data_IF_911227841426
#
_entry.id   IF_911227841426
#
_cell.length_a   1.000
_cell.length_b   1.000
_cell.length_c   1.000
_cell.angle_alpha   90.00
_cell.angle_beta   90.00
_cell.angle_gamma   90.00
#
_symmetry.space_group_name_H-M   'P 1'
#
loop_
_entity.id
_entity.type
_entity.pdbx_description
1 polymer ?
#
# COMPACT_ATOMS: atom_id res chain seq x y z
N UNK A 1 -16.94 -25.21 -26.93
CA UNK A 1 -17.05 -24.06 -27.77
C UNK A 1 -16.68 -23.01 -26.03
N UNK A 2 -16.05 -21.86 -26.09
CA UNK A 2 -14.58 -22.25 -26.81
C UNK A 2 -14.00 -20.48 -25.87
N UNK A 3 -13.19 -21.27 -25.64
CA UNK A 3 -12.40 -20.47 -24.53
C UNK A 3 -11.36 -19.58 -25.18
N UNK A 4 -11.24 -18.37 -25.39
CA UNK A 4 -10.46 -17.75 -26.21
C UNK A 4 -8.73 -17.51 -25.79
N UNK A 5 -8.14 -17.94 -26.19
CA UNK A 5 -6.41 -18.20 -26.26
C UNK A 5 -6.10 -16.16 -26.20
N UNK A 6 -5.58 -16.21 -25.64
CA UNK A 6 -4.90 -14.85 -25.96
C UNK A 6 -3.18 -14.99 -26.06
N UNK A 7 -2.50 -15.03 -26.97
CA UNK A 7 -1.38 -15.28 -27.26
C UNK A 7 0.02 -14.58 -26.50
N UNK A 8 0.37 -15.54 -25.47
CA UNK A 8 1.47 -14.71 -25.15
C UNK A 8 2.95 -14.99 -25.67
N UNK A 9 3.16 -14.55 -26.64
CA UNK A 9 4.33 -14.70 -27.42
C UNK A 9 4.73 -13.39 -27.45
N UNK A 10 4.49 -12.14 -26.96
CA UNK A 10 4.73 -10.88 -27.02
C UNK A 10 4.89 -9.99 -26.17
N UNK A 11 5.80 -10.66 -25.38
CA UNK A 11 6.34 -10.44 -23.80
C UNK A 11 7.83 -9.30 -23.61
N UNK A 12 8.39 -8.81 -23.54
CA UNK A 12 9.44 -8.45 -24.02
C UNK A 12 10.44 -8.60 -23.25
N UNK A 13 10.46 -9.79 -22.19
CA UNK A 13 11.42 -10.07 -21.61
C UNK A 13 11.80 -11.48 -21.84
N UNK A 14 11.21 -12.10 -23.34
CA UNK A 14 11.68 -13.70 -23.27
C UNK A 14 12.72 -13.40 -24.55
N UNK A 15 14.09 -13.02 -24.01
CA UNK A 15 15.37 -13.28 -25.00
C UNK A 15 16.43 -13.84 -24.04
N UNK A 16 16.58 -14.49 -24.54
CA UNK A 16 17.82 -15.36 -23.66
C UNK A 16 19.03 -14.50 -24.37
N UNK A 17 19.83 -13.96 -23.75
CA UNK A 17 21.41 -13.99 -23.90
C UNK A 17 21.84 -14.73 -23.23
N UNK A 18 22.65 -16.02 -23.83
CA UNK A 18 24.17 -15.76 -22.89
C UNK A 18 24.96 -14.92 -23.30
N UNK A 19 25.39 -14.61 -21.96
CA UNK A 19 26.59 -14.33 -21.56
C UNK A 19 27.36 -14.91 -20.46
N UNK A 20 28.34 -15.47 -21.10
CA UNK A 20 29.18 -16.07 -20.53
C UNK A 20 30.42 -14.95 -20.69
N UNK A 21 30.73 -14.23 -19.43
CA UNK A 21 31.71 -13.56 -18.99
C UNK A 21 31.42 -12.83 -18.39
N UNK A 22 30.50 -12.35 -17.54
CA UNK A 22 30.46 -10.82 -16.63
C UNK A 22 30.79 -11.21 -15.13
N UNK A 23 31.72 -10.85 -14.64
CA UNK A 23 32.23 -10.89 -12.90
C UNK A 23 31.79 -9.89 -13.16
N UNK A 24 30.95 -9.45 -11.90
CA UNK A 24 30.70 -8.06 -11.39
C UNK A 24 32.07 -8.08 -10.08
N UNK A 25 32.72 -6.51 -10.63
CA UNK A 25 33.75 -6.08 -9.49
C UNK A 25 33.20 -5.32 -8.23
N UNK A 26 31.81 -4.77 -8.39
CA UNK A 26 31.53 -3.66 -6.92
C UNK A 26 29.89 -4.21 -6.91
N UNK A 27 30.05 -3.80 -5.21
CA UNK A 27 28.68 -4.12 -5.02
C UNK A 27 27.18 -3.58 -5.50
N UNK A 28 27.22 -2.27 -6.02
CA UNK A 28 26.51 -1.58 -6.45
C UNK A 28 25.90 -2.56 -7.76
N UNK A 29 26.61 -3.40 -8.41
CA UNK A 29 26.40 -3.76 -9.40
C UNK A 29 24.83 -5.33 -9.69
N UNK A 30 24.60 -5.83 -8.21
CA UNK A 30 23.03 -6.31 -8.33
C UNK A 30 22.20 -5.87 -7.80
N UNK A 31 21.30 -5.39 -8.89
CA UNK A 31 19.97 -5.32 -8.84
C UNK A 31 19.20 -6.80 -8.11
N UNK A 32 18.05 -6.10 -7.08
CA UNK A 32 16.67 -6.69 -6.45
C UNK A 32 16.11 -8.09 -6.97
N UNK A 33 16.75 -8.87 -7.36
CA UNK A 33 16.09 -9.95 -7.73
C UNK A 33 16.80 -11.20 -7.40
N UNK A 34 15.72 -12.28 -6.77
CA UNK A 34 16.01 -13.69 -7.39
C UNK A 34 17.03 -14.45 -6.18
N UNK A 35 17.03 -15.96 -5.62
CA UNK A 35 17.50 -16.34 -4.49
C UNK A 35 19.15 -16.76 -5.10
N UNK A 36 19.50 -16.32 -6.20
CA UNK A 36 20.73 -17.84 -6.67
C UNK A 36 22.12 -17.07 -6.15
N UNK A 37 21.81 -16.23 -5.50
CA UNK A 37 23.44 -15.18 -4.75
C UNK A 37 23.36 -15.54 -3.68
N UNK A 38 22.79 -16.56 -2.63
CA UNK A 38 22.99 -16.94 -1.38
C UNK A 38 24.67 -17.25 -0.99
N UNK A 39 25.00 -18.08 -2.30
CA UNK A 39 26.31 -19.28 -2.03
C UNK A 39 27.59 -18.04 -2.50
N UNK A 40 27.04 -17.30 -3.81
CA UNK A 40 28.58 -16.54 -3.62
C UNK A 40 28.15 -15.12 -2.76
N UNK A 41 27.46 -14.73 -2.30
CA UNK A 41 27.84 -13.65 -1.57
C UNK A 41 28.17 -14.12 0.23
N UNK A 42 27.74 -15.33 0.20
CA UNK A 42 28.72 -15.98 1.38
C UNK A 42 30.38 -16.32 1.13
N UNK A 43 30.37 -16.64 -0.19
CA UNK A 43 32.14 -16.85 -0.64
C UNK A 43 32.96 -15.32 -0.79
N UNK A 44 32.04 -14.79 -1.29
CA UNK A 44 32.48 -13.23 -1.14
C UNK A 44 32.78 -12.42 0.59
N UNK A 45 31.66 -12.66 1.30
CA UNK A 45 32.31 -12.41 2.59
C UNK A 45 33.05 -12.68 3.06
N UNK A 46 33.07 -13.98 3.14
CA UNK A 46 34.44 -15.00 3.76
C UNK A 46 35.67 -14.71 2.75
N UNK A 47 35.50 -14.38 1.64
CA UNK A 47 37.05 -13.78 1.18
C UNK A 47 37.11 -12.46 1.80
N UNK A 48 36.08 -11.28 1.50
CA UNK A 48 36.37 -10.23 1.83
C UNK A 48 36.90 -10.21 3.92
N UNK A 49 36.12 -10.71 4.57
CA UNK A 49 37.03 -11.09 6.15
C UNK A 49 38.19 -11.32 6.32
N UNK A 50 38.39 -12.59 5.38
CA UNK A 50 40.21 -12.96 5.05
C UNK A 50 40.84 -11.99 4.88
N UNK A 51 40.25 -10.95 3.81
CA UNK A 51 41.29 -9.97 3.31
C UNK A 51 41.75 -8.74 4.19
N UNK A 52 40.42 -8.43 4.78
CA UNK A 52 41.14 -7.73 6.03
C UNK A 52 41.19 -7.78 7.29
N UNK A 53 41.53 -9.45 7.73
CA UNK A 53 42.35 -9.92 8.78
C UNK A 53 44.08 -9.65 8.68
N UNK A 54 44.10 -9.85 7.05
CA UNK A 54 45.63 -9.97 6.65
C UNK A 54 46.06 -8.73 6.89
N UNK A 55 45.48 -7.72 6.85
CA UNK A 55 45.39 -6.09 6.66
C UNK A 55 46.08 -5.57 7.80
N UNK A 56 46.10 -6.50 9.17
CA UNK A 56 46.20 -6.07 10.16
C UNK A 56 47.32 -7.28 10.85
N UNK A 57 47.91 -7.74 10.23
CA UNK A 57 49.19 -8.60 10.93
C UNK A 57 50.77 -7.77 10.81
N UNK A 58 51.39 -7.42 11.94
CA UNK A 58 52.68 -6.82 12.14
C UNK A 58 54.08 -7.69 12.12
N UNK A 59 53.80 -8.95 12.16
CA UNK A 59 55.09 -10.45 12.48
C UNK A 59 54.10 -10.92 11.85
N UNK A 60 55.55 -11.83 11.19
CA UNK A 60 55.64 -13.02 10.48
C UNK A 60 54.96 -14.86 11.02
N UNK A 61 55.10 -14.44 12.11
CA UNK A 61 54.44 -15.82 12.93
C UNK A 61 52.95 -15.90 13.44
N UNK A 62 52.39 -14.76 13.33
CA UNK A 62 51.00 -14.89 13.57
C UNK A 62 50.32 -14.88 12.08
N UNK A 63 51.02 -14.54 11.32
CA UNK A 63 50.59 -15.09 10.04
C UNK A 63 50.61 -16.69 9.91
N UNK A 64 51.27 -17.46 10.48
CA UNK A 64 51.46 -18.74 10.45
C UNK A 64 50.15 -18.95 11.42
N UNK A 65 50.36 -18.83 12.87
CA UNK A 65 48.82 -19.20 13.30
C UNK A 65 47.73 -18.78 12.86
N UNK A 66 47.66 -17.94 12.11
CA UNK A 66 46.23 -17.82 11.76
C UNK A 66 45.78 -18.45 10.54
N UNK A 67 47.12 -18.71 9.98
CA UNK A 67 46.65 -19.56 8.88
C UNK A 67 45.88 -20.99 8.85
N UNK A 68 46.97 -21.53 10.13
CA UNK A 68 46.17 -22.72 10.71
C UNK A 68 45.25 -23.14 11.42
N UNK A 69 44.97 -21.62 11.86
CA UNK A 69 43.55 -21.45 12.37
C UNK A 69 42.43 -21.51 11.32
N UNK A 70 42.32 -20.72 10.20
CA UNK A 70 41.58 -21.03 9.29
C UNK A 70 41.98 -22.12 8.36
N UNK A 71 42.66 -23.13 8.29
CA UNK A 71 42.91 -24.02 7.74
C UNK A 71 41.54 -25.26 8.80
N UNK A 72 41.77 -25.04 9.96
CA UNK A 72 41.33 -25.62 11.05
C UNK A 72 39.26 -25.74 10.88
N UNK A 73 39.21 -24.02 10.72
CA UNK A 73 37.96 -23.96 10.88
C UNK A 73 37.29 -23.95 9.35
N UNK A 74 38.35 -24.39 8.13
CA UNK A 74 37.59 -24.16 6.98
C UNK A 74 37.43 -25.80 7.18
N UNK A 75 38.32 -26.60 7.70
CA UNK A 75 37.98 -28.19 7.74
C UNK A 75 36.91 -28.58 8.14
N UNK A 76 36.62 -28.16 9.62
CA UNK A 76 35.73 -28.29 10.44
C UNK A 76 33.98 -27.59 9.58
N UNK A 77 34.39 -26.71 9.08
CA UNK A 77 33.30 -26.11 8.48
C UNK A 77 32.68 -26.93 6.93
N UNK A 78 33.49 -27.71 6.25
CA UNK A 78 33.23 -28.46 5.57
C UNK A 78 32.86 -29.74 5.79
N UNK A 79 33.06 -30.43 6.82
CA UNK A 79 32.75 -31.59 7.51
C UNK A 79 31.39 -31.31 7.72
N UNK A 80 31.11 -29.70 8.42
CA UNK A 80 29.32 -30.08 8.70
C UNK A 80 28.44 -29.85 7.32
N UNK A 81 29.26 -28.98 6.38
CA UNK A 81 28.59 -28.51 5.31
C UNK A 81 28.04 -30.44 4.38
N UNK A 82 29.49 -31.34 4.32
CA UNK A 82 29.42 -32.23 3.62
C UNK A 82 27.92 -33.41 4.21
N UNK A 83 28.19 -33.40 6.06
CA UNK A 83 27.02 -33.94 6.70
C UNK A 83 25.34 -33.41 6.27
N UNK A 84 25.61 -31.74 6.36
CA UNK A 84 24.48 -31.62 5.73
C UNK A 84 23.95 -31.94 4.07
N UNK A 85 24.67 -31.92 2.98
CA UNK A 85 24.67 -31.99 1.68
C UNK A 85 24.67 -33.57 0.87
N UNK A 86 25.24 -34.55 2.09
CA UNK A 86 25.15 -36.23 2.16
C UNK A 86 23.97 -36.64 2.79
N UNK A 87 22.78 -36.75 1.50
CA UNK A 87 21.79 -37.37 2.33
C UNK A 87 21.70 -38.70 1.53
N UNK A 88 22.90 -39.08 0.58
CA UNK A 88 22.83 -40.12 -0.46
C UNK A 88 23.98 -40.58 -0.85
N UNK A 89 25.00 -41.44 0.48
CA UNK A 89 25.65 -42.24 -0.27
C UNK A 89 26.60 -43.02 1.43
N UNK A 90 25.93 -44.25 1.72
CA UNK A 90 26.68 -44.82 2.51
C UNK A 90 27.68 -45.98 1.99
N UNK A 91 28.89 -45.63 2.47
CA UNK A 91 29.89 -46.56 2.29
C UNK A 91 30.16 -47.78 3.41
N UNK A 92 29.57 -48.75 3.12
CA UNK A 92 29.61 -49.70 4.35
C UNK A 92 31.10 -50.01 4.45
N UNK A 93 31.59 -49.43 5.92
CA UNK A 93 32.90 -49.96 6.85
C UNK A 93 32.51 -50.85 7.75
N UNK A 94 33.31 -51.72 8.01
CA UNK A 94 33.22 -52.19 9.39
C UNK A 94 34.80 -51.87 9.94
N UNK A 95 34.41 -51.84 11.22
CA UNK A 95 35.32 -51.11 12.45
C UNK A 95 35.43 -51.50 13.88
N UNK A 96 36.75 -52.48 14.04
CA UNK A 96 36.70 -52.90 15.43
C UNK A 96 37.11 -51.86 16.03
N UNK A 97 36.46 -52.15 16.80
CA UNK A 97 37.25 -51.57 18.59
C UNK A 97 36.85 -52.26 19.66
N UNK A 98 38.20 -52.34 20.58
CA UNK A 98 38.58 -52.89 21.88
C UNK A 98 38.08 -52.45 22.49
N UNK A 99 37.10 -52.60 23.09
CA UNK A 99 36.36 -52.12 24.40
C UNK A 99 36.97 -52.98 26.03
N UNK A 100 36.92 -51.90 26.93
CA UNK A 100 37.35 -52.58 28.11
C UNK A 100 36.00 -52.53 28.72
N UNK A 101 35.13 -53.42 29.65
CA UNK A 101 34.41 -53.16 30.67
C UNK A 101 34.92 -52.21 32.00
N UNK A 102 33.61 -51.42 32.29
CA UNK A 102 34.25 -50.88 33.32
C UNK A 102 33.31 -51.20 34.24
N UNK A 103 33.01 -51.96 34.45
CA UNK A 103 32.34 -53.48 35.60
C UNK A 103 32.92 -54.46 35.54
N UNK A 104 34.57 -54.22 36.44
CA UNK A 104 35.34 -55.46 36.30
C UNK A 104 35.22 -56.29 37.24
N UNK A 105 34.63 -56.26 38.43
CA UNK A 105 34.24 -56.45 39.83
C UNK A 105 33.52 -57.61 40.57
N UNK A 106 32.59 -58.06 39.57
CA UNK A 106 31.24 -58.41 40.44
C UNK A 106 31.25 -59.82 39.88
N UNK A 107 31.77 -60.43 38.80
CA UNK A 107 31.62 -61.76 39.06
C UNK A 107 32.84 -62.67 37.73
N UNK A 108 33.31 -63.36 38.23
CA UNK A 108 34.01 -64.68 37.03
C UNK A 108 32.60 -65.38 35.81
N UNK A 109 31.67 -65.02 36.15
CA UNK A 109 30.53 -65.23 34.81
C UNK A 109 30.04 -64.27 34.16
N UNK A 110 31.38 -62.97 34.30
CA UNK A 110 31.10 -61.72 33.06
C UNK A 110 32.27 -61.84 32.11
N UNK A 111 32.11 -61.86 30.94
CA UNK A 111 32.59 -61.92 29.93
C UNK A 111 33.39 -63.16 29.71
N UNK A 112 32.95 -64.23 29.76
CA UNK A 112 34.02 -65.52 30.14
C UNK A 112 35.18 -65.43 30.57
N UNK A 113 35.80 -64.42 31.60
CA UNK A 113 36.63 -64.28 32.15
C UNK A 113 37.68 -63.41 31.42
N UNK A 114 37.10 -63.05 30.14
CA UNK A 114 38.30 -61.83 29.00
C UNK A 114 38.08 -60.90 29.94
N UNK A 115 38.79 -59.98 30.10
CA UNK A 115 39.03 -58.16 30.47
C UNK A 115 38.71 -57.53 29.72
N UNK A 116 38.71 -58.20 28.28
CA UNK A 116 38.42 -56.92 27.06
C UNK A 116 37.33 -57.58 26.29
N UNK A 117 36.80 -57.18 25.47
CA UNK A 117 36.01 -57.10 24.33
C UNK A 117 36.93 -56.62 22.57
N UNK A 118 36.72 -57.35 21.83
CA UNK A 118 36.73 -56.62 20.21
C UNK A 118 34.98 -57.14 19.54
N UNK A 119 34.89 -55.27 19.53
CA UNK A 119 33.23 -55.36 18.61
C UNK A 119 33.59 -55.04 17.58
N UNK A 120 33.03 -55.80 16.49
CA UNK A 120 32.79 -55.67 15.14
C UNK A 120 31.43 -54.71 14.73
N UNK A 121 31.80 -53.01 14.78
CA UNK A 121 30.47 -52.42 14.46
C UNK A 121 30.34 -52.27 13.22
N UNK A 122 29.35 -52.89 12.75
CA UNK A 122 28.99 -52.68 10.74
C UNK A 122 27.81 -51.46 10.94
N UNK A 123 28.11 -50.91 9.89
CA UNK A 123 26.91 -49.73 9.68
C UNK A 123 25.79 -50.58 8.69
N UNK A 124 24.94 -50.53 8.93
CA UNK A 124 23.09 -51.22 8.77
C UNK A 124 23.02 -50.70 7.13
N UNK A 125 22.60 -51.38 6.45
CA UNK A 125 21.74 -50.98 4.80
C UNK A 125 20.87 -50.53 5.17
N UNK A 126 20.86 -49.02 4.93
CA UNK A 126 19.33 -48.81 4.90
C UNK A 126 18.26 -48.84 3.52
N UNK A 127 17.44 -48.96 3.43
CA UNK A 127 16.01 -49.14 2.51
C UNK A 127 15.74 -47.96 1.55
N UNK A 128 16.40 -47.38 0.45
CA UNK A 128 16.25 -46.08 -0.15
C UNK A 128 14.70 -45.77 -0.05
N UNK A 129 13.61 -46.54 -0.01
CA UNK A 129 12.20 -46.53 -0.66
C UNK A 129 11.36 -46.18 1.15
N UNK A 130 11.92 -45.86 2.26
CA UNK A 130 11.71 -46.20 3.76
C UNK A 130 11.28 -44.88 3.95
N UNK A 131 10.27 -44.49 4.49
CA UNK A 131 10.24 -43.37 4.96
C UNK A 131 10.51 -42.74 6.17
N UNK A 132 10.86 -41.30 6.42
CA UNK A 132 11.20 -40.98 7.41
C UNK A 132 10.59 -41.42 8.70
N UNK A 133 11.06 -42.41 9.98
CA UNK A 133 10.57 -42.63 10.72
C UNK A 133 9.91 -42.24 12.31
N UNK A 134 10.53 -41.38 11.78
CA UNK A 134 10.20 -40.46 13.45
C UNK A 134 9.79 -38.88 13.06
N UNK A 135 8.48 -38.66 13.81
CA UNK A 135 8.20 -37.26 13.49
C UNK A 135 9.22 -36.40 14.28
N UNK A 136 9.77 -35.20 13.97
CA UNK A 136 10.12 -34.31 14.38
C UNK A 136 9.32 -33.04 15.68
N UNK A 137 9.51 -33.35 16.73
CA UNK A 137 8.96 -32.60 18.13
C UNK A 137 9.42 -30.73 17.41
N UNK A 138 8.42 -29.67 17.74
CA UNK A 138 8.75 -28.70 17.46
C UNK A 138 8.87 -28.17 19.20
N UNK A 139 10.10 -28.56 19.87
CA UNK A 139 10.07 -28.07 21.34
C UNK A 139 10.04 -26.28 21.64
N UNK A 140 9.47 -25.66 22.75
CA UNK A 140 9.64 -24.20 22.30
C UNK A 140 11.53 -24.12 23.08
N UNK A 141 11.81 -23.31 22.10
CA UNK A 141 13.30 -23.01 22.07
C UNK A 141 13.48 -22.59 23.69
N UNK A 142 14.52 -23.28 24.84
CA UNK A 142 15.00 -23.24 25.91
C UNK A 142 15.67 -21.94 25.76
N UNK A 143 15.47 -21.88 26.40
CA UNK A 143 16.35 -20.43 26.97
C UNK A 143 16.98 -21.07 27.98
N UNK A 144 17.38 -21.98 28.20
CA UNK A 144 18.10 -22.55 28.90
C UNK A 144 19.56 -23.04 28.14
N UNK A 145 19.72 -22.09 27.22
CA UNK A 145 21.21 -22.38 25.97
C UNK A 145 21.64 -20.47 26.42
N UNK A 146 20.91 -19.94 26.24
CA UNK A 146 21.28 -18.78 26.79
C UNK A 146 22.57 -18.75 27.71
N UNK A 147 24.03 -18.35 27.53
CA UNK A 147 25.42 -18.16 27.44
C UNK A 147 24.31 -17.16 29.08
N UNK A 148 25.19 -17.86 30.34
CA UNK A 148 24.87 -16.82 31.47
C UNK A 148 24.85 -15.03 31.17
N UNK A 149 23.68 -14.03 31.09
CA UNK A 149 23.54 -13.31 30.67
C UNK A 149 25.04 -12.50 31.44
N UNK A 150 25.55 -11.50 30.12
CA UNK A 150 26.87 -11.04 30.52
C UNK A 150 26.62 -9.53 31.15
N UNK A 151 27.87 -9.17 31.88
CA UNK A 151 27.26 -8.19 32.53
C UNK A 151 27.32 -6.89 32.04
N UNK A 152 26.35 -6.10 32.06
CA UNK A 152 26.53 -4.72 31.20
C UNK A 152 27.39 -3.78 32.08
N UNK A 153 28.32 -3.50 31.69
CA UNK A 153 28.71 -2.29 32.51
C UNK A 153 28.32 -1.00 31.67
N UNK A 154 27.44 -0.68 32.48
CA UNK A 154 27.01 0.63 32.48
C UNK A 154 28.02 1.84 32.81
N UNK A 155 27.55 3.22 32.87
CA UNK A 155 28.13 4.41 33.47
C UNK A 155 27.71 4.64 34.81
N UNK A 156 27.68 5.06 35.81
CA UNK A 156 26.87 5.39 37.51
C UNK A 156 25.33 5.67 36.33
N UNK A 157 24.68 5.90 37.18
CA UNK A 157 23.44 6.25 36.83
C UNK A 157 23.68 7.89 36.82
N UNK A 158 23.11 8.62 35.79
CA UNK A 158 22.50 10.11 35.83
C UNK A 158 21.47 10.03 36.65
N UNK A 159 21.53 10.79 38.09
CA UNK A 159 20.80 11.55 38.61
C UNK A 159 19.57 12.33 37.61
N UNK A 160 18.57 11.87 37.74
CA UNK A 160 17.19 12.35 37.20
C UNK A 160 16.75 13.45 37.84
N UNK A 161 16.34 14.55 37.23
CA UNK A 161 15.52 16.04 37.99
C UNK A 161 14.71 15.32 38.14
N UNK A 162 14.04 15.80 39.01
CA UNK A 162 12.10 15.93 39.16
C UNK A 162 11.66 17.04 38.23
N UNK A 163 12.06 17.74 37.44
CA UNK A 163 11.62 18.75 36.55
C UNK A 163 11.65 18.01 35.43
N UNK A 164 12.61 16.81 34.88
CA UNK A 164 12.44 16.24 34.09
C UNK A 164 11.40 15.38 33.85
N UNK A 165 11.54 14.79 34.84
CA UNK A 165 10.85 13.50 35.00
C UNK A 165 9.20 14.24 34.70
N UNK A 166 8.53 15.34 35.05
CA UNK A 166 7.70 16.01 35.07
C UNK A 166 7.25 16.25 33.60
N UNK A 167 8.89 17.12 33.00
CA UNK A 167 8.48 17.18 31.67
C UNK A 167 8.30 15.82 30.66
N UNK A 168 8.60 14.69 30.79
CA UNK A 168 8.20 13.62 30.21
C UNK A 168 6.90 12.79 30.76
N UNK A 169 6.72 13.44 31.65
CA UNK A 169 5.51 12.33 31.93
C UNK A 169 4.46 12.50 30.50
N UNK A 170 3.77 11.69 29.84
CA UNK A 170 3.07 11.68 28.38
C UNK A 170 1.65 11.67 29.98
N UNK A 171 0.66 12.29 28.68
CA UNK A 171 -0.59 12.15 29.37
C UNK A 171 -1.48 10.76 28.68
N UNK A 172 -2.22 10.40 29.12
CA UNK A 172 -2.87 8.94 28.83
C UNK A 172 -3.59 9.76 27.38
N UNK A 173 -3.90 8.51 26.61
CA UNK A 173 -4.39 8.82 25.09
C UNK A 173 -5.98 8.66 25.51
N UNK A 174 -6.85 9.31 25.21
CA UNK A 174 -8.28 9.29 25.25
C UNK A 174 -8.70 9.83 23.82
N UNK A 175 -9.32 8.70 23.05
CA UNK A 175 -9.59 8.63 21.80
C UNK A 175 -11.11 9.22 21.26
N UNK A 176 -11.33 9.59 20.59
CA UNK A 176 -12.34 9.73 19.57
C UNK A 176 -13.29 8.82 19.42
N UNK A 177 -12.73 7.74 19.05
CA UNK A 177 -13.32 6.60 17.74
C UNK A 177 -13.16 5.27 19.08
N UNK A 178 -12.39 4.71 19.80
CA UNK A 178 -12.13 3.80 20.30
C UNK A 178 -11.88 4.02 21.79
N UNK A 179 -12.74 3.01 22.71
CA UNK A 179 -12.19 2.75 24.02
C UNK A 179 -12.71 1.03 24.25
N UNK A 180 -11.65 -0.12 23.89
CA UNK A 180 -11.50 -1.09 24.18
C UNK A 180 -11.73 -1.69 25.46
N UNK A 181 -12.26 -0.80 26.69
CA UNK A 181 -12.04 -1.16 28.04
C UNK A 181 -13.04 -0.66 28.31
N UNK A 182 -14.63 0.30 27.42
CA UNK A 182 -15.71 0.82 27.94
C UNK A 182 -16.11 2.07 29.02
N UNK A 183 -14.71 2.40 29.27
CA UNK A 183 -14.41 3.69 30.16
C UNK A 183 -15.29 4.83 30.64
N UNK A 184 -16.48 5.31 31.49
CA UNK A 184 -16.95 6.28 31.51
C UNK A 184 -16.10 7.51 31.67
N UNK A 185 -15.70 8.11 30.54
CA UNK A 185 -14.96 9.31 30.53
C UNK A 185 -15.79 10.53 30.89
N UNK A 186 -15.38 11.46 31.35
CA UNK A 186 -16.23 13.02 31.44
C UNK A 186 -16.20 13.72 30.13
N UNK A 187 -16.92 14.77 29.98
CA UNK A 187 -16.59 15.24 28.52
C UNK A 187 -15.31 16.16 28.33
N UNK A 188 -15.10 16.96 29.78
CA UNK A 188 -14.24 17.69 29.57
C UNK A 188 -12.93 17.13 29.32
N UNK A 189 -12.73 15.79 29.86
CA UNK A 189 -11.16 15.17 29.12
C UNK A 189 -11.38 14.13 27.68
N UNK A 190 -12.62 13.95 27.53
CA UNK A 190 -12.86 13.23 25.99
C UNK A 190 -12.46 15.02 25.22
N UNK A 191 -12.91 15.88 25.05
CA UNK A 191 -12.49 17.06 24.35
C UNK A 191 -11.31 17.84 24.66
N UNK A 192 -10.41 17.55 26.08
CA UNK A 192 -9.76 18.54 26.17
C UNK A 192 -8.22 18.13 25.06
N UNK A 193 -8.42 16.50 24.31
CA UNK A 193 -7.25 16.83 23.48
C UNK A 193 -7.82 17.64 22.04
N UNK A 194 -8.98 17.82 21.71
CA UNK A 194 -9.73 18.27 20.79
C UNK A 194 -8.96 19.46 20.51
N UNK A 195 -7.72 20.37 19.84
CA UNK A 195 -7.45 21.30 19.85
C UNK A 195 -8.13 22.30 18.66
N UNK A 196 -9.11 22.05 18.50
CA UNK A 196 -9.91 22.92 17.97
C UNK A 196 -10.91 24.69 18.55
N UNK A 197 -10.42 24.44 19.67
CA UNK A 197 -10.21 25.58 21.08
C UNK A 197 -8.97 26.15 20.74
N UNK A 198 -7.89 25.86 20.15
CA UNK A 198 -6.60 26.51 19.71
C UNK A 198 -6.74 27.09 18.49
N UNK A 199 -7.63 26.95 17.81
CA UNK A 199 -7.72 27.28 16.06
C UNK A 199 -8.59 28.29 16.35
N UNK A 200 -7.66 29.73 15.75
CA UNK A 200 -8.52 31.24 15.62
C UNK A 200 -8.90 31.01 14.34
N UNK A 201 -9.98 31.29 13.93
CA UNK A 201 -10.67 31.16 12.38
C UNK A 201 -10.84 32.66 12.02
N UNK A 202 -9.49 33.18 11.59
CA UNK A 202 -9.09 34.59 10.72
C UNK A 202 -9.76 34.49 9.27
N UNK A 203 -10.13 35.17 9.10
CA UNK A 203 -11.92 35.86 7.85
C UNK A 203 -11.20 36.98 6.84
N UNK A 204 -10.63 36.45 5.58
CA UNK A 204 -9.88 37.18 4.44
C UNK A 204 -11.14 38.74 3.98
N UNK A 205 -10.71 39.57 4.22
CA UNK A 205 -11.04 40.84 3.66
C UNK A 205 -12.03 41.11 2.23
N UNK A 206 -11.34 39.82 1.42
CA UNK A 206 -11.89 39.81 -0.17
C UNK A 206 -13.19 39.30 -0.21
N UNK A 207 -13.74 38.61 0.91
CA UNK A 207 -15.04 38.09 1.39
C UNK A 207 -15.92 39.70 0.77
N UNK A 208 -15.94 40.34 1.53
CA UNK A 208 -16.39 41.64 1.90
C UNK A 208 -16.64 42.48 0.83
N UNK A 209 -15.39 42.56 -0.05
CA UNK A 209 -15.25 43.15 -0.88
C UNK A 209 -16.46 42.25 -2.33
N UNK A 210 -16.20 41.17 -2.58
CA UNK A 210 -16.75 40.42 -3.30
C UNK A 210 -18.21 40.37 -2.72
N UNK A 211 -18.81 40.42 -1.78
CA UNK A 211 -19.81 40.58 -1.46
C UNK A 211 -20.75 42.02 -2.15
N UNK A 212 -19.93 42.89 -1.74
CA UNK A 212 -19.73 44.38 -2.31
C UNK A 212 -20.22 44.46 -3.46
N UNK A 213 -19.12 43.93 -4.16
CA UNK A 213 -19.60 44.01 -5.34
C UNK A 213 -20.41 43.23 -6.29
N UNK A 214 -20.80 41.90 -5.89
CA UNK A 214 -22.19 40.97 -6.24
C UNK A 214 -23.10 42.15 -5.81
N UNK A 215 -23.27 42.74 -4.42
CA UNK A 215 -24.83 43.80 -4.25
C UNK A 215 -24.66 44.86 -5.74
N UNK A 216 -23.57 45.31 -5.84
CA UNK A 216 -23.80 46.52 -6.84
C UNK A 216 -23.86 45.42 -7.92
N UNK A 217 -23.44 44.73 -8.38
CA UNK A 217 -24.05 44.06 -9.85
C UNK A 217 -25.46 43.51 -10.15
N UNK A 218 -26.07 43.22 -9.18
CA UNK A 218 -27.83 42.59 -8.70
C UNK A 218 -27.91 43.81 -8.85
N UNK A 219 -27.90 45.29 -7.87
CA UNK A 219 -28.89 46.35 -7.85
C UNK A 219 -28.96 46.72 -9.45
N UNK A 220 -27.41 46.92 -10.16
CA UNK A 220 -27.13 47.20 -11.57
C UNK A 220 -28.34 46.53 -12.21
N UNK A 221 -28.36 45.31 -12.44
CA UNK A 221 -28.81 44.33 -13.24
C UNK A 221 -30.58 44.35 -13.19
N UNK A 222 -31.17 44.47 -12.01
CA UNK A 222 -32.19 44.98 -12.09
C UNK A 222 -32.75 46.21 -12.36
N UNK A 223 -31.89 47.32 -11.97
CA UNK A 223 -32.24 48.44 -12.48
C UNK A 223 -32.42 48.39 -14.68
N UNK A 224 -31.68 47.83 -14.73
CA UNK A 224 -31.28 47.91 -16.41
C UNK A 224 -32.28 46.70 -16.68
N UNK A 225 -33.13 45.60 -15.66
CA UNK A 225 -34.42 45.25 -16.14
C UNK A 225 -35.64 46.00 -16.25
N UNK A 226 -35.63 46.46 -14.67
CA UNK A 226 -36.94 47.86 -14.55
C UNK A 226 -36.78 48.79 -15.91
N UNK A 227 -35.61 49.12 -16.41
CA UNK A 227 -35.63 50.47 -17.57
C UNK A 227 -35.94 49.75 -18.82
N UNK A 228 -35.58 48.32 -19.12
CA UNK A 228 -36.15 47.15 -20.52
C UNK A 228 -37.14 47.75 -20.38
N UNK A 229 -37.98 46.83 -19.33
CA UNK A 229 -39.22 46.82 -19.30
C UNK A 229 -40.15 48.17 -19.34
N UNK A 230 -39.49 49.11 -18.72
CA UNK A 230 -40.77 50.40 -18.79
C UNK A 230 -40.28 50.69 -20.81
N UNK A 231 -39.15 50.77 -21.34
CA UNK A 231 -39.34 51.02 -22.75
C UNK A 231 -40.23 49.78 -23.39
N UNK A 232 -40.30 48.71 -22.62
CA UNK A 232 -40.42 47.84 -24.12
C UNK A 232 -42.20 48.25 -23.99
N UNK A 233 -42.63 48.37 -22.52
CA UNK A 233 -43.81 48.99 -22.19
C UNK A 233 -44.35 49.69 -23.49
N UNK A 234 -43.37 51.28 -23.20
CA UNK A 234 -43.74 52.03 -24.30
C UNK A 234 -43.92 51.80 -26.24
N UNK A 235 -42.32 51.44 -26.62
CA UNK A 235 -42.86 50.91 -27.76
C UNK A 235 -44.41 49.88 -28.17
N UNK A 236 -44.86 48.95 -27.30
CA UNK A 236 -45.91 48.55 -27.33
C UNK A 236 -47.18 49.45 -27.08
N UNK A 237 -47.26 50.42 -26.31
CA UNK A 237 -48.40 51.58 -26.26
C UNK A 237 -48.43 52.06 -27.72
N UNK A 238 -46.86 52.96 -27.76
CA UNK A 238 -46.88 53.47 -29.27
C UNK A 238 -47.49 52.45 -30.58
N UNK A 239 -47.00 51.26 -30.60
CA UNK A 239 -46.91 50.08 -31.56
C UNK A 239 -48.53 50.06 -31.70
N UNK A 240 -49.27 49.66 -30.41
CA UNK A 240 -51.01 49.86 -30.32
C UNK A 240 -51.44 51.25 -30.62
N UNK A 241 -51.25 52.45 -30.33
CA UNK A 241 -51.34 53.55 -30.67
C UNK A 241 -51.64 53.66 -32.22
N UNK A 242 -50.47 53.47 -33.29
CA UNK A 242 -50.49 53.42 -34.27
C UNK A 242 -51.69 52.03 -34.69
N UNK A 243 -51.78 51.27 -34.74
CA UNK A 243 -52.60 50.54 -35.15
C UNK A 243 -54.03 50.95 -34.69
N UNK A 244 -53.68 51.68 -34.07
CA UNK A 244 -55.22 52.26 -34.08
C UNK A 244 -55.63 53.46 -34.62
N UNK A 245 -54.63 54.27 -34.97
CA UNK A 245 -55.05 54.97 -36.10
C UNK A 245 -54.77 54.47 -37.40
N UNK A 246 -54.54 53.34 -37.63
CA UNK A 246 -54.43 52.14 -39.12
C UNK A 246 -55.98 52.32 -39.33
N UNK A 247 -56.48 51.41 -37.87
CA UNK A 247 -57.66 50.86 -37.83
C UNK A 247 -58.87 52.15 -38.19
N UNK A 248 -58.47 53.23 -37.69
CA UNK A 248 -59.42 54.48 -37.66
C UNK A 248 -59.65 55.15 -39.04
N UNK A 249 -58.28 55.21 -39.43
CA UNK A 249 -58.33 55.44 -41.13
C UNK A 249 -58.82 54.36 -42.73
N UNK A 250 -58.79 53.26 -42.16
CA UNK A 250 -59.43 52.21 -42.70
C UNK A 250 -60.97 52.09 -42.46
N UNK A 251 -61.42 52.66 -41.30
CA UNK A 251 -62.87 52.75 -41.27
C UNK A 251 -63.45 54.39 -41.45
N UNK A 252 -62.77 54.77 -41.61
CA UNK A 252 -63.07 56.07 -42.82
C UNK A 252 -63.48 55.81 -43.91
N UNK A 253 -62.02 55.24 -44.60
CA UNK A 253 -62.30 55.02 -45.72
C UNK A 253 -63.69 54.19 -46.38
N UNK A 254 -63.72 52.84 -45.56
CA UNK A 254 -64.83 52.03 -45.68
C UNK A 254 -65.85 52.43 -45.61
N UNK A 255 -66.29 53.83 -44.16
CA UNK A 255 -67.76 54.23 -44.37
C UNK A 255 -67.95 55.52 -45.52
N UNK A 256 -66.83 56.01 -46.43
CA UNK A 256 -66.85 56.70 -47.38
C UNK A 256 -67.48 56.14 -48.77
N UNK A 257 -66.94 54.67 -48.54
CA UNK A 257 -67.38 54.01 -50.00
C UNK A 257 -68.59 53.31 -50.18
N UNK A 258 -68.58 53.15 -48.95
CA UNK A 258 -70.52 52.81 -48.09
C UNK A 258 -71.42 54.07 -48.83
N UNK A 259 -71.21 55.26 -48.25
CA UNK A 259 -72.16 56.42 -48.48
C UNK A 259 -71.85 56.88 -50.67
N UNK A 260 -70.74 56.08 -51.13
CA UNK A 260 -70.53 56.49 -52.65
C UNK A 260 -71.97 55.33 -53.62
N UNK A 261 -71.44 54.34 -52.57
CA UNK A 261 -72.65 53.27 -53.53
C UNK A 261 -74.40 53.30 -52.56
N UNK A 262 -74.40 54.10 -51.81
CA UNK A 262 -76.35 54.54 -51.79
C UNK A 262 -76.75 55.38 -52.39
N UNK A 263 -75.64 55.99 -53.70
CA UNK A 263 -75.75 56.79 -54.86
C UNK A 263 -76.16 55.93 -55.94
N UNK A 264 -75.78 54.71 -56.45
CA UNK A 264 -76.21 53.87 -57.26
C UNK A 264 -77.13 52.47 -57.28
N UNK A 265 -78.32 52.77 -58.02
CA UNK A 265 -79.49 51.75 -58.28
C UNK A 265 -79.46 50.36 -58.19
N UNK A 266 -79.30 49.60 -56.86
CA UNK A 266 -79.38 47.99 -57.06
C UNK A 266 -80.76 47.72 -57.54
N UNK A 267 -80.21 47.05 -58.84
CA UNK A 267 -81.73 46.30 -59.53
C UNK A 267 -81.86 44.93 -58.47
N UNK A 268 -83.17 44.41 -57.94
CA UNK A 268 -83.04 43.27 -57.32
C UNK A 268 -83.46 42.12 -57.95
N UNK A 269 -82.67 40.84 -57.97
CA UNK A 269 -83.10 39.95 -58.91
C UNK A 269 -83.30 39.09 -57.77
N UNK A 270 -84.69 38.70 -56.95
CA UNK A 270 -84.75 37.72 -56.12
C UNK A 270 -84.54 36.33 -56.59
N UNK A 271 -84.23 35.26 -55.47
CA UNK A 271 -83.72 34.14 -55.54
C UNK A 271 -83.51 33.40 -54.16
N UNK A 272 -84.60 32.91 -53.61
CA UNK A 272 -84.56 31.83 -52.00
C UNK A 272 -83.61 30.59 -51.93
N UNK A 273 -83.47 30.91 -50.96
CA UNK A 273 -83.43 30.05 -50.03
C UNK A 273 -82.39 29.76 -48.57
N UNK A 274 -83.11 29.96 -47.76
CA UNK A 274 -83.04 29.36 -46.22
C UNK A 274 -82.02 27.92 -46.43
N UNK A 275 -81.15 27.88 -45.78
CA UNK A 275 -81.25 26.67 -44.77
C UNK A 275 -79.67 27.06 -43.54
N UNK A 276 -80.20 26.94 -42.15
CA UNK A 276 -79.15 27.01 -40.92
C UNK A 276 -77.97 25.68 -40.49
N UNK A 277 -77.32 25.82 -40.19
CA UNK A 277 -76.37 24.97 -39.50
C UNK A 277 -75.02 25.64 -38.79
N UNK A 278 -75.10 26.00 -37.86
CA UNK A 278 -75.02 25.30 -36.20
C UNK A 278 -73.53 24.90 -35.97
N UNK A 279 -73.00 25.34 -34.72
CA UNK A 279 -71.84 24.92 -33.83
C UNK A 279 -70.88 25.70 -34.19
N UNK A 280 -69.89 26.04 -33.40
CA UNK A 280 -70.05 25.43 -31.70
C UNK A 280 -68.27 25.88 -31.43
N UNK A 281 -68.16 25.95 -30.58
CA UNK A 281 -66.72 25.32 -29.71
C UNK A 281 -65.15 26.41 -29.95
N UNK A 282 -65.11 26.69 -28.58
CA UNK A 282 -63.78 26.87 -27.60
C UNK A 282 -62.84 27.60 -28.00
#
# INVERSE_FOLDING_TARGET
MAESFTDVSNAPWFKQRHNEGFAPQKVEDFGDGVPFLRFTLLNFLLTWVLLSVKENAGDDDEEEELQREIEETKASLQKILNRRFTTARQRHSSKFIKYKPSQQSASAAFNSGAKERIINILEMLADPLDPPKFKQKHLPKPSASASPPVPIMHSPPRPVNVKDQQDWKIPPCISNWINPKGYTIPLDKRLAADGRALHDVHINNNFATLLEALYLAEHKAREAAAIRSKLQKEILMKEKERKERELRALAQKARSERTVLDYLPHSRHNFFEFHPLSQGLV
#
